data_IF_955268955452
#
_entry.id   IF_955268955452
#
_cell.length_a   1.000
_cell.length_b   1.000
_cell.length_c   1.000
_cell.angle_alpha   90.00
_cell.angle_beta   90.00
_cell.angle_gamma   90.00
#
_symmetry.space_group_name_H-M   'P 1'
#
loop_
_entity.id
_entity.type
_entity.pdbx_description
1 polymer ?
#
# COMPACT_ATOMS: atom_id res chain seq x y z
N UNK A 1 -25.83 6.20 30.32
CA UNK A 1 -24.11 5.89 29.41
C UNK A 1 -24.31 6.66 28.16
N UNK A 2 -23.87 7.21 27.81
CA UNK A 2 -23.46 8.25 26.51
C UNK A 2 -23.75 7.44 25.05
N UNK A 3 -23.69 7.66 24.24
CA UNK A 3 -23.94 7.24 23.32
C UNK A 3 -22.33 6.56 22.24
N UNK A 4 -21.62 7.71 22.90
CA UNK A 4 -19.88 7.84 22.42
C UNK A 4 -19.13 6.37 22.86
N UNK A 5 -19.58 6.13 24.63
CA UNK A 5 -19.29 5.25 25.42
C UNK A 5 -19.58 4.23 25.12
N UNK A 6 -20.88 3.75 24.84
CA UNK A 6 -21.13 2.92 23.58
C UNK A 6 -20.78 2.27 22.95
N UNK A 7 -20.16 3.49 21.94
CA UNK A 7 -20.10 3.18 20.58
C UNK A 7 -18.54 2.40 20.86
N UNK A 8 -17.43 3.01 21.81
CA UNK A 8 -15.85 2.34 22.05
C UNK A 8 -16.42 0.71 22.93
N UNK A 9 -17.12 0.67 23.71
CA UNK A 9 -17.51 -0.75 24.22
C UNK A 9 -17.81 -1.52 22.75
N UNK A 10 -18.62 -1.22 22.46
CA UNK A 10 -18.93 -2.01 20.81
C UNK A 10 -17.45 -2.48 20.13
N UNK A 11 -17.12 -1.63 19.60
CA UNK A 11 -15.91 -2.03 18.84
C UNK A 11 -15.18 -2.62 19.66
N UNK A 12 -14.32 -2.53 20.90
CA UNK A 12 -13.64 -3.35 21.84
C UNK A 12 -14.51 -4.58 21.80
N UNK A 13 -15.36 -4.72 21.69
CA UNK A 13 -16.24 -6.37 21.71
C UNK A 13 -16.01 -6.88 20.40
N UNK A 14 -16.19 -5.97 19.21
CA UNK A 14 -16.29 -6.75 17.67
C UNK A 14 -14.97 -6.88 17.42
N UNK A 15 -13.53 -6.18 18.29
CA UNK A 15 -12.05 -6.71 17.73
C UNK A 15 -11.73 -7.74 18.48
N UNK A 16 -12.49 -8.29 19.63
CA UNK A 16 -12.02 -9.27 20.34
C UNK A 16 -12.87 -10.84 19.90
N UNK A 17 -14.52 -10.48 19.24
CA UNK A 17 -14.64 -11.69 19.36
C UNK A 17 -15.12 -11.73 17.95
N UNK A 18 -14.72 -11.30 17.23
CA UNK A 18 -14.94 -10.90 15.92
C UNK A 18 -16.34 -11.04 14.93
N UNK A 19 -17.25 -11.25 15.51
CA UNK A 19 -18.72 -10.88 15.12
C UNK A 19 -20.28 -10.94 16.68
N UNK A 20 -20.69 -9.86 16.51
CA UNK A 20 -21.42 -10.16 17.28
C UNK A 20 -23.12 -9.38 16.60
N UNK A 21 -23.97 -10.44 17.51
CA UNK A 21 -25.37 -10.59 17.43
C UNK A 21 -25.70 -9.19 17.96
N UNK A 22 -27.21 -8.32 17.30
CA UNK A 22 -27.94 -6.97 18.18
C UNK A 22 -28.23 -7.48 19.81
N UNK A 23 -29.17 -8.52 19.73
CA UNK A 23 -29.47 -9.56 21.33
C UNK A 23 -28.53 -9.71 22.03
N UNK A 24 -27.17 -9.78 21.31
CA UNK A 24 -26.38 -9.85 22.56
C UNK A 24 -25.94 -9.03 23.31
N UNK A 25 -25.36 -7.67 22.17
CA UNK A 25 -25.13 -6.19 22.38
C UNK A 25 -25.73 -5.60 23.44
N UNK A 26 -26.83 -5.56 22.72
CA UNK A 26 -28.69 -5.12 23.59
C UNK A 26 -28.66 -5.79 25.17
N UNK A 27 -28.43 -6.94 25.79
CA UNK A 27 -28.67 -7.76 26.53
C UNK A 27 -27.34 -7.40 27.66
N UNK A 28 -26.11 -7.29 26.99
CA UNK A 28 -25.04 -6.81 27.36
C UNK A 28 -24.95 -5.37 27.85
N UNK A 29 -25.37 -4.18 27.35
CA UNK A 29 -25.56 -3.17 27.50
C UNK A 29 -26.62 -2.07 28.29
N UNK A 30 -27.74 -3.48 28.32
CA UNK A 30 -29.20 -3.30 29.23
C UNK A 30 -29.86 -2.15 27.93
N UNK A 31 -29.89 -1.99 26.92
CA UNK A 31 -30.42 -1.13 25.82
C UNK A 31 -31.43 -1.74 24.98
N UNK A 32 -32.57 -1.32 24.29
CA UNK A 32 -33.28 -1.80 23.06
C UNK A 32 -32.24 -1.92 22.12
N UNK A 33 -32.85 -3.19 21.48
CA UNK A 33 -31.83 -3.27 19.92
C UNK A 33 -32.07 -2.07 19.18
N UNK A 34 -32.89 -1.46 19.00
CA UNK A 34 -33.27 0.01 18.42
C UNK A 34 -31.98 0.69 18.90
N UNK A 35 -31.36 1.10 20.06
CA UNK A 35 -31.14 1.77 20.33
C UNK A 35 -29.19 1.22 19.31
N UNK A 36 -29.37 0.24 19.73
CA UNK A 36 -28.21 -0.77 19.07
C UNK A 36 -27.99 -0.18 17.61
N UNK A 37 -28.97 -0.24 16.58
CA UNK A 37 -29.12 -0.42 15.69
C UNK A 37 -28.97 1.53 15.59
N UNK A 38 -29.29 2.43 16.05
CA UNK A 38 -29.03 3.63 15.63
C UNK A 38 -27.77 3.92 16.11
N UNK A 39 -26.94 3.53 16.89
CA UNK A 39 -25.46 3.72 17.55
C UNK A 39 -24.63 3.20 16.27
N UNK A 40 -25.06 1.93 15.61
CA UNK A 40 -24.33 1.46 14.58
C UNK A 40 -24.29 2.05 13.09
N UNK A 41 -25.53 2.81 13.01
CA UNK A 41 -25.69 3.53 11.97
C UNK A 41 -24.50 3.94 11.46
N UNK A 42 -24.56 5.37 11.99
CA UNK A 42 -22.65 5.75 11.60
C UNK A 42 -21.64 5.29 11.35
N UNK A 43 -21.53 4.43 11.81
CA UNK A 43 -20.44 3.47 11.83
C UNK A 43 -20.81 2.42 10.26
N UNK A 44 -22.07 2.22 10.31
CA UNK A 44 -22.44 1.29 9.24
C UNK A 44 -22.32 2.03 7.88
N UNK A 45 -22.52 3.66 7.66
CA UNK A 45 -22.79 4.39 6.63
C UNK A 45 -21.32 4.99 6.45
N UNK A 46 -20.02 4.80 7.19
CA UNK A 46 -18.85 4.70 6.94
C UNK A 46 -18.43 3.85 6.42
N UNK A 47 -19.22 2.34 6.54
CA UNK A 47 -18.54 0.85 6.43
C UNK A 47 -17.69 0.78 6.97
N UNK A 48 -17.33 1.29 8.70
CA UNK A 48 -16.66 0.64 9.67
C UNK A 48 -17.16 -0.61 9.76
N UNK A 49 -18.23 -0.84 10.06
CA UNK A 49 -18.61 -2.18 10.83
C UNK A 49 -19.74 -2.73 9.43
N UNK A 50 -19.62 -4.39 9.12
CA UNK A 50 -20.39 -4.48 8.41
C UNK A 50 -21.76 -5.54 8.52
N UNK A 51 -22.94 -5.57 8.34
CA UNK A 51 -24.12 -6.33 8.54
C UNK A 51 -23.16 -7.98 8.33
N UNK A 52 -23.42 -8.84 8.56
CA UNK A 52 -22.78 -10.37 8.48
C UNK A 52 -23.91 -11.45 9.06
N UNK A 53 -23.93 -12.73 8.63
CA UNK A 53 -24.97 -14.22 8.72
C UNK A 53 -25.24 -13.89 10.45
N UNK A 54 -23.98 -13.70 10.79
CA UNK A 54 -23.79 -14.19 12.73
C UNK A 54 -23.99 -12.48 13.54
N UNK A 55 -24.31 -11.08 12.66
CA UNK A 55 -24.72 -10.15 13.06
C UNK A 55 -24.00 -9.27 12.58
N UNK A 56 -23.29 -8.48 14.08
CA UNK A 56 -22.65 -7.50 13.31
C UNK A 56 -20.84 -7.41 13.31
N UNK A 57 -19.96 -7.49 12.64
CA UNK A 57 -18.29 -7.38 12.53
C UNK A 57 -17.89 -5.94 12.06
N UNK A 58 -16.90 -5.78 12.48
CA UNK A 58 -15.81 -5.25 11.96
C UNK A 58 -15.85 -5.21 10.69
N UNK A 59 -15.78 -4.31 9.67
CA UNK A 59 -15.87 -4.34 8.33
C UNK A 59 -13.73 -5.05 8.08
N UNK A 60 -13.94 -6.26 7.55
CA UNK A 60 -12.42 -7.07 6.89
C UNK A 60 -12.10 -5.93 6.23
N UNK A 61 -10.58 -5.41 6.83
CA UNK A 61 -9.63 -4.85 6.17
C UNK A 61 -9.96 -4.65 4.82
N UNK A 62 -10.59 -3.91 3.72
CA UNK A 62 -11.27 -4.32 2.49
C UNK A 62 -9.94 -4.28 2.32
N UNK A 63 -9.73 -5.00 1.04
CA UNK A 63 -8.80 -5.21 -0.13
C UNK A 63 -9.42 -4.52 -0.89
N UNK A 64 -8.89 -2.98 -0.32
CA UNK A 64 -8.75 -1.81 -1.17
C UNK A 64 -7.21 -1.99 -1.71
N UNK A 65 -7.77 -2.41 -3.09
CA UNK A 65 -7.05 -1.97 -4.04
C UNK A 65 -7.23 -0.04 -3.76
N UNK A 66 -5.86 -0.09 -3.04
CA UNK A 66 -5.57 1.45 -2.14
C UNK A 66 -5.95 2.02 -3.59
N UNK A 67 -6.81 2.55 -3.93
CA UNK A 67 -6.69 3.94 -4.67
C UNK A 67 -6.23 5.12 -3.48
N UNK A 68 -4.67 4.64 -2.95
CA UNK A 68 -3.86 5.57 -2.89
C UNK A 68 -3.55 6.75 -3.63
N UNK A 69 -4.30 7.50 -4.45
CA UNK A 69 -4.38 8.65 -5.03
C UNK A 69 -3.00 9.24 -4.89
N UNK A 70 -1.60 9.47 -4.33
CA UNK A 70 -1.03 9.67 -3.64
C UNK A 70 0.35 8.64 -3.35
N UNK A 71 1.45 8.45 -3.47
CA UNK A 71 2.47 8.44 -3.19
C UNK A 71 2.83 8.08 -1.72
N UNK A 72 2.95 7.14 -1.42
CA UNK A 72 3.51 6.79 -0.11
C UNK A 72 5.14 7.03 0.59
N UNK A 73 5.23 7.88 -0.23
CA UNK A 73 6.75 8.37 0.07
C UNK A 73 6.53 9.74 -0.36
N UNK A 74 6.55 10.25 -1.36
CA UNK A 74 6.93 11.20 -2.18
C UNK A 74 5.19 12.40 -1.81
N UNK A 75 4.15 11.92 -1.55
CA UNK A 75 3.53 12.48 -2.01
C UNK A 75 2.46 12.67 -3.15
N UNK A 76 3.26 12.90 -4.29
CA UNK A 76 3.15 12.90 -5.45
C UNK A 76 1.82 12.53 -6.01
N UNK A 77 0.74 13.05 -6.74
CA UNK A 77 -0.15 12.36 -7.45
C UNK A 77 0.43 11.05 -8.42
N UNK A 78 -0.48 9.69 -7.69
CA UNK A 78 0.08 8.42 -8.53
C UNK A 78 -0.01 8.20 -9.75
N UNK A 79 0.40 8.49 -10.94
CA UNK A 79 0.30 8.45 -12.06
C UNK A 79 0.48 6.57 -12.11
N UNK A 80 -0.89 6.10 -12.78
CA UNK A 80 -0.88 4.32 -12.97
C UNK A 80 0.15 3.83 -13.58
N UNK A 81 1.07 4.17 -14.30
CA UNK A 81 1.80 3.78 -15.30
C UNK A 81 3.21 3.15 -14.32
N UNK A 82 3.97 4.02 -13.58
CA UNK A 82 5.42 3.33 -13.02
C UNK A 82 5.13 2.87 -11.92
N UNK A 83 3.45 2.84 -11.10
CA UNK A 83 3.73 2.60 -10.15
C UNK A 83 4.04 1.12 -9.14
N UNK A 84 4.55 1.47 -7.97
CA UNK A 84 5.22 0.29 -7.11
C UNK A 84 4.41 -0.04 -6.56
N UNK A 85 3.91 -1.64 -6.33
CA UNK A 85 3.36 -1.89 -4.85
C UNK A 85 4.00 -2.62 -3.47
N UNK A 86 4.02 -2.61 -2.47
CA UNK A 86 4.41 -3.29 -1.63
C UNK A 86 3.33 -4.01 -0.99
N UNK A 87 3.55 -5.03 -0.82
CA UNK A 87 2.58 -5.91 0.01
C UNK A 87 3.64 -5.90 1.38
N UNK A 88 2.77 -5.50 2.51
CA UNK A 88 3.36 -6.06 4.24
C UNK A 88 2.51 -7.15 4.70
N UNK A 89 3.07 -7.57 5.64
CA UNK A 89 3.18 -9.10 6.77
C UNK A 89 1.89 -9.11 7.32
N UNK A 90 1.15 -7.74 7.85
CA UNK A 90 -0.15 -7.40 8.27
C UNK A 90 -0.51 -5.75 8.16
N UNK A 91 -0.40 -5.39 7.15
CA UNK A 91 -0.58 -3.98 6.87
C UNK A 91 -1.22 -3.81 5.65
N UNK A 92 -2.00 -3.11 4.99
CA UNK A 92 -2.79 -3.31 3.62
C UNK A 92 -1.34 -2.66 3.01
N UNK A 93 -1.89 -2.88 1.65
CA UNK A 93 -0.79 -2.52 0.40
C UNK A 93 -0.68 -1.19 0.48
N UNK A 94 0.74 -1.05 0.38
CA UNK A 94 0.87 0.75 -0.22
C UNK A 94 1.61 1.03 -1.58
N UNK A 95 1.67 1.58 -1.94
CA UNK A 95 1.86 2.32 -3.33
C UNK A 95 2.61 3.44 -3.60
N UNK A 96 3.85 2.92 -4.27
CA UNK A 96 4.50 4.59 -4.62
C UNK A 96 4.42 4.90 -5.94
N UNK A 97 4.95 5.92 -6.60
CA UNK A 97 4.61 6.62 -8.16
C UNK A 97 5.84 6.14 -8.54
N UNK A 98 7.11 5.50 -8.32
CA UNK A 98 7.94 4.82 -9.15
C UNK A 98 8.76 4.03 -8.49
N UNK A 99 9.77 3.77 -9.06
CA UNK A 99 10.55 2.57 -8.53
C UNK A 99 11.63 3.22 -7.55
N UNK A 100 11.99 4.45 -7.68
CA UNK A 100 13.09 5.55 -6.96
C UNK A 100 12.35 5.31 -5.35
N UNK A 101 10.89 5.87 -5.08
CA UNK A 101 10.41 5.93 -3.99
C UNK A 101 9.74 3.94 -3.49
N UNK A 102 9.66 3.37 -4.75
CA UNK A 102 9.20 2.16 -4.19
C UNK A 102 10.61 1.60 -3.47
N UNK A 103 11.87 1.82 -3.71
CA UNK A 103 12.97 1.32 -3.33
C UNK A 103 13.39 2.08 -2.00
N UNK A 104 13.10 3.26 -1.98
CA UNK A 104 13.39 4.06 -0.62
C UNK A 104 12.31 3.39 0.55
N UNK A 105 11.19 2.90 0.43
CA UNK A 105 10.13 2.70 1.09
C UNK A 105 10.54 1.31 1.54
N UNK A 106 10.93 0.61 0.21
CA UNK A 106 11.43 -1.05 0.87
C UNK A 106 12.42 -1.35 1.64
N UNK A 107 13.41 -0.25 1.56
CA UNK A 107 14.49 0.32 2.82
C UNK A 107 14.10 0.43 4.13
N UNK A 108 13.21 1.17 4.38
CA UNK A 108 12.96 1.92 5.68
C UNK A 108 11.64 0.21 6.10
N UNK A 109 11.02 -0.68 5.52
CA UNK A 109 10.28 -1.71 5.94
C UNK A 109 10.36 -2.56 5.55
N UNK A 110 11.80 -3.10 5.12
CA UNK A 110 12.44 -4.13 4.43
C UNK A 110 12.03 -5.27 5.42
N UNK A 111 11.91 -5.34 6.69
CA UNK A 111 11.89 -6.65 7.82
C UNK A 111 10.05 -7.30 7.68
N UNK A 112 9.08 -6.41 6.79
CA UNK A 112 7.44 -6.02 7.20
C UNK A 112 7.28 -6.17 5.36
N UNK A 113 8.09 -6.18 4.88
CA UNK A 113 7.32 -6.24 3.41
C UNK A 113 7.70 -7.80 2.45
N UNK A 114 6.20 -8.40 2.24
CA UNK A 114 6.65 -10.02 1.80
C UNK A 114 6.48 -9.67 0.28
N UNK A 115 6.31 -8.64 -0.29
CA UNK A 115 6.49 -8.94 -1.92
C UNK A 115 6.12 -7.47 -2.33
N UNK A 116 7.17 -7.40 -2.77
CA UNK A 116 7.40 -5.97 -4.48
C UNK A 116 6.90 -6.25 -5.94
N UNK A 117 6.07 -5.36 -6.47
CA UNK A 117 5.96 -5.44 -7.68
C UNK A 117 5.81 -4.14 -8.09
N UNK A 118 6.61 -4.12 -9.43
CA UNK A 118 6.51 -2.97 -10.36
C UNK A 118 5.99 -2.94 -11.44
N UNK A 119 6.12 -1.78 -12.40
CA UNK A 119 5.60 -1.95 -14.01
C UNK A 119 6.77 -2.25 -15.10
N UNK A 120 6.84 -3.17 -15.92
CA UNK A 120 7.80 -3.17 -16.49
C UNK A 120 7.94 -1.86 -17.02
N UNK A 121 9.29 -1.02 -17.54
CA UNK A 121 9.13 0.42 -18.01
C UNK A 121 9.08 0.09 -19.89
N UNK A 122 8.66 -0.92 -20.50
CA UNK A 122 8.67 -0.84 -21.89
C UNK A 122 7.08 -1.61 -22.67
N UNK A 123 6.78 -2.92 -21.79
CA UNK A 123 5.55 -3.32 -22.06
C UNK A 123 4.79 -2.97 -21.22
N UNK A 124 4.66 -2.36 -20.14
CA UNK A 124 3.91 -1.58 -19.22
C UNK A 124 3.04 -3.96 -18.53
N UNK A 125 3.89 -4.49 -18.36
CA UNK A 125 3.23 -5.51 -17.54
C UNK A 125 3.86 -5.62 -16.11
N UNK A 126 3.16 -6.06 -14.98
CA UNK A 126 3.74 -6.02 -14.01
C UNK A 126 4.42 -7.70 -13.37
N UNK A 127 5.65 -6.99 -12.46
CA UNK A 127 6.71 -8.08 -13.00
C UNK A 127 6.95 -7.90 -11.48
N UNK A 128 7.53 -8.40 -10.76
CA UNK A 128 8.52 -9.02 -9.64
C UNK A 128 9.95 -8.06 -9.33
N UNK A 129 9.35 -6.98 -8.80
CA UNK A 129 10.47 -5.58 -8.49
C UNK A 129 12.16 -6.68 -8.66
N UNK A 130 12.25 -7.51 -7.21
CA UNK A 130 13.43 -8.04 -7.01
C UNK A 130 14.04 -8.97 -8.25
N UNK A 131 13.66 -9.36 -9.22
CA UNK A 131 14.38 -10.28 -9.93
C UNK A 131 14.36 -9.15 -11.20
N UNK A 132 14.02 -7.55 -11.28
CA UNK A 132 13.64 -7.15 -12.16
C UNK A 132 15.38 -7.00 -12.66
N UNK A 133 15.50 -6.01 -13.59
CA UNK A 133 17.11 -5.44 -14.56
C UNK A 133 16.79 -4.12 -14.42
N UNK A 134 17.94 -3.31 -13.85
CA UNK A 134 17.38 -2.02 -13.48
C UNK A 134 18.19 -1.31 -14.93
N UNK A 135 17.46 0.30 -14.93
CA UNK A 135 18.33 1.26 -15.27
C UNK A 135 18.28 2.37 -14.71
N UNK A 136 19.46 2.87 -13.97
CA UNK A 136 18.98 4.36 -12.92
C UNK A 136 19.85 5.27 -13.68
N UNK A 137 19.38 6.28 -13.72
CA UNK A 137 19.73 7.63 -14.10
C UNK A 137 20.17 7.74 -15.54
N UNK A 138 18.98 7.16 -16.86
CA UNK A 138 19.10 7.52 -18.13
C UNK A 138 18.62 9.05 -18.23
N UNK A 139 19.20 9.23 -20.02
CA UNK A 139 18.96 10.75 -19.93
C UNK A 139 17.51 10.65 -20.53
N UNK A 140 16.94 9.65 -20.33
CA UNK A 140 15.44 10.62 -21.07
C UNK A 140 14.86 10.79 -19.58
N UNK A 141 14.07 12.19 -19.82
CA UNK A 141 13.46 12.83 -18.19
C UNK A 141 12.10 12.47 -18.09
N UNK A 142 11.90 11.82 -17.02
CA UNK A 142 10.48 10.83 -17.03
C UNK A 142 10.04 11.98 -15.82
N UNK A 143 10.77 12.88 -15.46
CA UNK A 143 10.31 14.14 -14.37
C UNK A 143 9.30 13.97 -13.40
N UNK A 144 9.47 12.48 -12.49
CA UNK A 144 9.40 11.81 -11.30
C UNK A 144 9.95 12.35 -10.23
N UNK A 145 10.99 11.22 -9.79
CA UNK A 145 11.91 11.65 -8.88
C UNK A 145 13.33 11.21 -9.64
N UNK A 146 14.71 11.92 -8.83
CA UNK A 146 16.12 11.81 -9.18
C UNK A 146 16.41 11.10 -7.95
N UNK A 147 17.21 9.98 -8.14
CA UNK A 147 17.69 9.59 -9.48
C UNK A 147 16.52 8.78 -10.01
N UNK A 148 16.70 9.04 -10.98
CA UNK A 148 15.37 7.96 -11.76
C UNK A 148 15.97 6.29 -12.50
N UNK A 149 14.77 5.42 -11.72
CA UNK A 149 14.97 3.87 -11.86
C UNK A 149 13.91 3.61 -12.84
N UNK A 150 14.18 2.89 -13.61
CA UNK A 150 13.45 1.98 -14.62
C UNK A 150 13.48 1.02 -14.31
N UNK A 151 12.68 -0.43 -14.18
CA UNK A 151 12.29 -1.53 -14.28
C UNK A 151 11.99 -2.13 -15.74
N UNK A 152 13.14 -3.13 -15.53
CA UNK A 152 12.81 -3.64 -17.12
C UNK A 152 12.60 -5.91 -16.61
N UNK A 153 11.50 -6.06 -17.14
CA UNK A 153 11.33 -7.87 -16.83
C UNK A 153 12.95 -8.44 -17.41
N UNK A 154 13.16 -8.42 -18.63
CA UNK A 154 14.47 -8.51 -18.82
C UNK A 154 15.55 -7.99 -19.54
N UNK A 155 16.87 -8.40 -18.98
CA UNK A 155 18.22 -7.61 -18.95
C UNK A 155 18.56 -7.17 -20.91
N UNK A 156 17.67 -8.16 -21.96
CA UNK A 156 17.74 -8.06 -22.59
C UNK A 156 16.83 -6.59 -23.61
N UNK A 157 16.07 -6.70 -23.03
CA UNK A 157 15.39 -4.72 -23.31
C UNK A 157 16.08 -3.72 -22.33
N UNK A 158 16.51 -4.30 -21.08
CA UNK A 158 16.92 -2.96 -20.52
C UNK A 158 18.64 -2.61 -21.02
N UNK A 159 19.34 -3.11 -21.67
CA UNK A 159 20.62 -3.16 -22.64
C UNK A 159 20.06 -2.50 -24.09
N UNK A 160 19.27 -2.85 -24.43
CA UNK A 160 18.59 -2.29 -25.56
C UNK A 160 18.29 -0.68 -25.59
N UNK A 161 17.48 -0.54 -24.31
CA UNK A 161 17.52 1.02 -23.33
C UNK A 161 18.47 1.58 -23.19
N UNK A 162 19.29 1.29 -22.50
CA UNK A 162 20.36 1.69 -22.05
C UNK A 162 21.52 2.51 -23.60
N UNK A 163 21.46 1.33 -24.84
CA UNK A 163 22.18 1.91 -25.96
C UNK A 163 21.44 3.27 -26.62
N UNK A 164 20.18 3.45 -26.22
CA UNK A 164 19.36 4.64 -26.94
C UNK A 164 19.29 5.97 -25.69
N UNK A 165 19.40 5.58 -24.68
CA UNK A 165 18.92 6.32 -23.46
C UNK A 165 20.17 6.57 -22.22
N UNK A 166 20.82 5.92 -22.52
CA UNK A 166 22.08 6.03 -21.84
C UNK A 166 21.79 4.95 -20.06
N UNK A 167 22.42 5.73 -18.83
CA UNK A 167 21.88 4.90 -17.81
C UNK A 167 22.88 4.03 -17.03
N UNK A 168 22.85 3.48 -15.89
CA UNK A 168 23.62 2.44 -15.43
C UNK A 168 22.50 1.42 -15.37
N UNK A 169 22.95 0.47 -16.08
CA UNK A 169 22.57 -0.89 -15.57
C UNK A 169 22.74 -1.71 -14.04
N UNK A 170 21.80 -1.67 -13.31
CA UNK A 170 21.69 -2.67 -12.12
C UNK A 170 20.80 -3.56 -11.68
N UNK A 171 20.87 -4.71 -11.08
CA UNK A 171 19.82 -5.48 -10.36
C UNK A 171 19.53 -4.94 -8.81
N UNK A 172 18.37 -5.42 -8.52
CA UNK A 172 17.68 -4.58 -7.15
C UNK A 172 18.63 -3.83 -6.55
N UNK A 173 19.28 -4.90 -5.93
CA UNK A 173 20.31 -4.48 -4.51
C UNK A 173 21.28 -3.37 -4.79
N UNK A 174 21.76 -3.39 -5.98
CA UNK A 174 22.52 -2.62 -7.36
C UNK A 174 22.06 -1.09 -6.79
N UNK A 175 20.65 -1.29 -7.85
CA UNK A 175 19.56 0.15 -7.91
C UNK A 175 19.62 0.37 -5.90
N UNK A 176 19.10 -0.20 -5.20
CA UNK A 176 19.35 0.26 -3.77
C UNK A 176 20.42 1.12 -3.25
N UNK A 177 21.85 0.31 -3.46
CA UNK A 177 23.30 1.39 -3.32
C UNK A 177 23.09 2.45 -3.86
N UNK A 178 22.59 2.57 -5.50
CA UNK A 178 23.01 3.87 -5.79
C UNK A 178 22.43 4.88 -5.81
N UNK A 179 20.79 4.64 -5.28
CA UNK A 179 19.79 5.61 -4.37
C UNK A 179 20.68 5.75 -3.29
N UNK A 180 21.17 4.82 -2.32
CA UNK A 180 21.40 5.33 -1.38
C UNK A 180 22.49 5.84 -0.84
N UNK A 181 23.72 5.64 -1.96
CA UNK A 181 24.81 6.71 -2.31
C UNK A 181 24.36 7.84 -2.63
N UNK A 182 23.37 8.04 -3.86
CA UNK A 182 23.29 9.68 -4.46
C UNK A 182 22.24 10.29 -3.04
N UNK A 183 21.51 9.53 -2.84
CA UNK A 183 20.57 10.69 -1.57
C UNK A 183 21.27 11.16 0.05
N UNK A 184 21.94 9.69 0.46
CA UNK A 184 23.16 10.33 1.38
C UNK A 184 24.46 11.19 1.11
N UNK A 185 24.59 11.59 -0.32
CA UNK A 185 25.91 12.32 -0.16
C UNK A 185 25.86 14.41 0.48
N UNK A 186 24.23 14.53 1.10
CA UNK A 186 24.24 15.14 1.75
C UNK A 186 24.70 15.52 3.07
N UNK A 187 26.10 15.47 3.26
CA UNK A 187 26.75 15.46 4.66
C UNK A 187 28.09 16.60 4.32
#
# INVERSE_FOLDING_TARGET
>A
MLPVDRLKKIQAWLEKEEALRVSDISTRLGVSEMTIYRDLKPLLDRKEVVKTSNGFALAPPSPTHSDTTYCSFCHKHNGQQQSVQLFMKNQPMEKTCCMHCGLLRYEHTRKQVTQILCRDTLLQTTISAINATYIVDSELPLRCCQPQVLPFETREHALKFQKGFGGQLCTFDEALEVIHSKMGSCH
#
